data_IF_719018384020
#
_entry.id   IF_719018384020
#
_cell.length_a   1.000
_cell.length_b   1.000
_cell.length_c   1.000
_cell.angle_alpha   90.00
_cell.angle_beta   90.00
_cell.angle_gamma   90.00
#
_symmetry.space_group_name_H-M   'P 1'
#
loop_
_entity.id
_entity.type
_entity.pdbx_description
1 polymer ?
#
# COMPACT_ATOMS: atom_id res chain seq x y z
N UNK A 1 30.21 38.20 -20.91
CA UNK A 1 29.61 37.29 -21.23
C UNK A 1 29.57 36.01 -20.65
N UNK A 2 28.34 35.91 -19.68
CA UNK A 2 28.83 34.46 -18.91
C UNK A 2 28.75 33.34 -19.61
N UNK A 3 29.00 32.13 -19.34
CA UNK A 3 29.04 30.77 -20.46
C UNK A 3 27.88 29.96 -19.52
N UNK A 4 26.52 30.22 -20.02
CA UNK A 4 25.20 29.46 -20.00
C UNK A 4 25.69 27.90 -19.70
N UNK A 5 25.62 27.44 -18.30
CA UNK A 5 25.85 25.98 -18.50
C UNK A 5 24.87 25.05 -19.43
N UNK A 6 25.02 24.08 -20.09
CA UNK A 6 24.33 23.35 -20.76
C UNK A 6 23.23 22.72 -20.05
N UNK A 7 22.05 22.18 -20.14
CA UNK A 7 20.88 21.71 -19.37
C UNK A 7 21.05 20.40 -19.68
N UNK A 8 21.49 19.69 -18.81
CA UNK A 8 21.47 17.99 -19.17
C UNK A 8 20.33 17.81 -19.15
N UNK A 9 19.58 17.36 -20.45
CA UNK A 9 18.43 16.82 -20.40
C UNK A 9 18.34 15.21 -20.08
N UNK A 10 17.94 14.60 -19.17
CA UNK A 10 17.93 13.33 -18.41
C UNK A 10 17.13 12.94 -19.71
N UNK A 11 17.42 11.79 -20.90
CA UNK A 11 16.68 10.79 -21.18
C UNK A 11 15.33 10.78 -20.10
N UNK A 12 13.95 10.39 -20.51
CA UNK A 12 12.95 9.87 -19.97
C UNK A 12 13.92 8.08 -19.96
N UNK A 13 13.44 7.68 -18.41
CA UNK A 13 13.88 6.23 -18.09
C UNK A 13 13.44 5.39 -18.78
N UNK A 14 14.37 4.42 -19.77
CA UNK A 14 14.23 4.08 -21.01
C UNK A 14 12.49 2.94 -20.22
N UNK A 15 11.58 2.57 -20.56
CA UNK A 15 11.35 1.10 -20.20
C UNK A 15 12.05 -0.27 -20.32
N UNK A 16 12.72 -0.60 -19.20
CA UNK A 16 13.32 -1.75 -19.14
C UNK A 16 12.73 -2.65 -20.09
N UNK A 17 13.63 -3.09 -21.46
CA UNK A 17 13.05 -4.25 -22.35
C UNK A 17 12.16 -5.00 -21.94
N UNK A 18 11.32 -5.24 -22.70
CA UNK A 18 10.53 -6.95 -22.42
C UNK A 18 11.30 -8.26 -22.59
N UNK A 19 11.92 -8.17 -21.43
CA UNK A 19 12.38 -9.85 -21.03
C UNK A 19 11.18 -10.21 -20.80
N UNK A 20 10.85 -11.53 -21.59
CA UNK A 20 9.70 -12.59 -21.48
C UNK A 20 10.50 -13.52 -20.09
N UNK A 21 10.53 -12.79 -18.94
CA UNK A 21 11.40 -13.58 -17.62
C UNK A 21 10.72 -13.21 -16.21
N UNK A 22 9.62 -12.00 -16.44
CA UNK A 22 8.79 -11.80 -15.41
C UNK A 22 7.77 -12.33 -15.31
N UNK A 23 7.42 -13.82 -15.02
CA UNK A 23 6.80 -14.64 -14.62
C UNK A 23 5.98 -14.31 -13.34
N UNK A 24 5.94 -13.28 -13.15
CA UNK A 24 5.05 -12.73 -11.44
C UNK A 24 4.72 -11.08 -11.70
N UNK A 25 4.57 -10.42 -12.98
CA UNK A 25 3.81 -9.35 -13.02
C UNK A 25 2.69 -9.25 -13.90
N UNK A 26 1.58 -8.78 -13.52
CA UNK A 26 0.71 -7.96 -14.61
C UNK A 26 0.52 -6.77 -14.61
N UNK A 27 0.73 -6.55 -16.12
CA UNK A 27 0.63 -5.04 -16.70
C UNK A 27 -0.65 -4.31 -17.07
N UNK A 28 -0.98 -3.13 -16.63
CA UNK A 28 -1.99 -2.62 -16.56
C UNK A 28 -1.81 -1.12 -17.60
N UNK A 29 -2.90 -1.62 -18.29
CA UNK A 29 -2.50 -0.46 -20.00
C UNK A 29 -3.64 0.33 -20.01
N UNK A 30 -3.71 1.42 -20.80
CA UNK A 30 -4.75 2.80 -20.55
C UNK A 30 -5.14 2.72 -22.44
N UNK A 31 -5.67 2.18 -22.70
CA UNK A 31 -6.48 1.87 -24.36
C UNK A 31 -6.27 3.26 -25.42
N UNK A 32 -6.61 4.32 -24.41
CA UNK A 32 -6.56 5.54 -25.33
C UNK A 32 -5.06 6.49 -25.71
N UNK A 33 -4.22 5.89 -25.10
CA UNK A 33 -3.19 6.16 -25.24
C UNK A 33 -2.32 5.48 -26.51
N UNK A 34 -1.34 6.02 -26.94
CA UNK A 34 -0.47 5.10 -27.74
C UNK A 34 0.80 4.65 -27.17
N UNK A 35 1.16 3.45 -27.27
CA UNK A 35 2.56 2.83 -26.65
C UNK A 35 3.60 3.79 -27.40
N UNK A 36 4.91 3.91 -26.80
CA UNK A 36 5.12 3.02 -25.30
C UNK A 36 4.37 4.10 -24.11
N UNK A 37 3.42 5.05 -24.06
CA UNK A 37 2.94 5.65 -23.24
C UNK A 37 1.84 5.48 -22.59
N UNK A 38 1.62 4.24 -22.78
CA UNK A 38 -0.03 3.40 -22.38
C UNK A 38 0.02 2.71 -21.02
N UNK A 39 1.27 2.09 -20.62
CA UNK A 39 1.59 1.43 -19.09
C UNK A 39 1.08 2.28 -18.54
N UNK A 40 0.24 2.01 -18.03
CA UNK A 40 -0.44 2.87 -16.88
C UNK A 40 0.13 2.45 -15.22
N UNK A 41 0.45 1.33 -15.08
CA UNK A 41 0.94 0.13 -13.88
C UNK A 41 1.03 -0.32 -14.19
N UNK A 42 2.24 -1.67 -13.07
CA UNK A 42 2.07 -2.53 -12.72
C UNK A 42 1.83 -3.36 -10.83
N UNK A 43 1.38 -4.50 -11.40
CA UNK A 43 1.37 -4.88 -10.16
C UNK A 43 2.39 -6.55 -9.92
N UNK A 44 2.95 -7.06 -8.86
CA UNK A 44 3.18 -8.35 -8.89
C UNK A 44 2.16 -9.62 -8.27
N UNK A 45 1.91 -10.79 -9.34
CA UNK A 45 1.77 -11.51 -9.01
C UNK A 45 2.61 -12.55 -8.09
N UNK A 46 1.45 -12.51 -6.52
CA UNK A 46 1.98 -13.10 -5.29
C UNK A 46 1.02 -14.00 -4.65
N UNK A 47 0.18 -14.33 -5.73
CA UNK A 47 -1.13 -15.02 -4.99
C UNK A 47 -0.69 -16.40 -5.68
N UNK A 48 -0.30 -17.54 -4.58
CA UNK A 48 -0.13 -18.98 -4.82
C UNK A 48 -0.97 -19.76 -6.21
N UNK A 49 -0.59 -19.88 -7.08
CA UNK A 49 -1.65 -20.48 -7.46
C UNK A 49 -1.71 -22.73 -7.95
N UNK A 50 -2.99 -23.21 -8.14
CA UNK A 50 -2.67 -24.46 -8.23
C UNK A 50 -1.74 -25.12 -9.34
N UNK A 51 -1.42 -24.49 -10.04
CA UNK A 51 -0.61 -25.00 -11.52
C UNK A 51 0.93 -25.37 -11.05
N UNK A 52 1.11 -26.52 -11.31
CA UNK A 52 2.50 -26.83 -10.99
C UNK A 52 3.02 -26.40 -12.63
N UNK A 53 4.06 -25.59 -12.08
CA UNK A 53 4.89 -25.48 -13.99
C UNK A 53 5.74 -26.63 -14.03
N UNK A 54 5.55 -26.62 -15.50
CA UNK A 54 5.71 -28.12 -15.98
C UNK A 54 7.68 -28.11 -15.72
N UNK A 55 8.36 -26.55 -15.36
CA UNK A 55 9.52 -26.55 -15.46
C UNK A 55 10.29 -26.42 -13.55
N UNK A 56 10.17 -27.35 -12.77
CA UNK A 56 10.90 -27.37 -11.17
C UNK A 56 11.89 -25.98 -11.02
N UNK A 57 11.12 -25.14 -10.43
CA UNK A 57 11.64 -24.67 -9.15
C UNK A 57 10.71 -23.41 -8.32
N UNK A 58 10.04 -23.02 -9.25
CA UNK A 58 8.98 -21.62 -8.64
C UNK A 58 7.96 -22.40 -8.34
N UNK A 59 7.26 -22.06 -7.89
CA UNK A 59 5.40 -21.77 -7.98
C UNK A 59 5.16 -20.53 -8.82
N UNK A 60 3.92 -21.22 -9.59
CA UNK A 60 3.14 -20.09 -10.05
C UNK A 60 2.45 -19.11 -9.51
N UNK A 61 2.57 -18.07 -10.24
CA UNK A 61 1.75 -17.09 -9.28
C UNK A 61 0.54 -16.44 -9.51
N UNK A 62 -0.04 -16.29 -9.39
CA UNK A 62 -1.42 -14.82 -9.90
C UNK A 62 -1.69 -13.78 -8.87
N UNK A 63 -2.73 -12.77 -9.29
CA UNK A 63 -2.86 -11.59 -9.11
C UNK A 63 -4.40 -11.95 -8.66
N UNK A 64 -5.02 -11.50 -7.65
CA UNK A 64 -6.22 -11.74 -6.96
C UNK A 64 -7.13 -10.67 -7.68
N UNK A 65 -8.13 -11.46 -8.69
CA UNK A 65 -8.88 -10.55 -9.75
C UNK A 65 -9.66 -9.10 -9.18
N UNK A 66 -10.38 -8.95 -8.09
CA UNK A 66 -10.84 -8.13 -7.21
C UNK A 66 -9.43 -6.80 -7.23
N UNK A 67 -8.57 -7.10 -7.13
CA UNK A 67 -7.31 -6.46 -6.20
C UNK A 67 -6.96 -5.60 -7.60
N UNK A 68 -6.93 -6.31 -8.63
CA UNK A 68 -6.47 -5.59 -9.95
C UNK A 68 -7.60 -4.71 -10.20
N UNK A 69 -8.89 -5.08 -10.17
CA UNK A 69 -9.61 -4.40 -10.76
C UNK A 69 -9.84 -3.44 -10.15
N UNK A 70 -9.74 -3.40 -8.79
CA UNK A 70 -10.07 -1.95 -7.82
C UNK A 70 -8.94 -1.29 -8.00
N UNK A 71 -7.47 -1.18 -8.37
CA UNK A 71 -6.41 -0.73 -8.44
C UNK A 71 -6.85 0.03 -9.43
N UNK A 72 -7.26 -0.25 -10.97
CA UNK A 72 -7.57 0.08 -12.09
C UNK A 72 -8.18 1.43 -11.97
N UNK A 73 -9.60 0.52 -10.71
CA UNK A 73 -10.76 1.97 -10.61
C UNK A 73 -10.54 2.80 -10.04
N UNK A 74 -9.90 2.55 -8.57
CA UNK A 74 -8.74 3.34 -7.85
C UNK A 74 -8.26 4.82 -8.85
N UNK A 75 -7.72 4.20 -9.52
CA UNK A 75 -6.67 5.28 -10.61
C UNK A 75 -7.80 6.01 -11.41
N UNK A 76 -8.67 5.45 -11.91
CA UNK A 76 -9.60 6.00 -12.35
C UNK A 76 -10.99 6.55 -11.92
N UNK A 77 -10.69 7.26 -10.81
CA UNK A 77 -11.03 8.39 -9.53
C UNK A 77 -12.79 7.76 -9.26
N UNK A 78 -12.50 6.18 -8.27
CA UNK A 78 -13.35 5.51 -8.54
C UNK A 78 -14.59 5.18 -9.65
N UNK A 79 -14.16 4.77 -10.68
CA UNK A 79 -15.13 4.41 -12.29
C UNK A 79 -15.48 2.83 -11.60
N UNK A 80 -16.11 2.32 -10.73
CA UNK A 80 -16.01 1.06 -10.43
C UNK A 80 -17.19 0.33 -11.18
N UNK A 81 -17.63 1.17 -12.56
CA UNK A 81 -18.24 0.56 -13.75
C UNK A 81 -16.96 0.31 -14.79
N UNK A 82 -16.05 0.44 -14.56
CA UNK A 82 -14.80 0.04 -15.51
C UNK A 82 -14.65 -1.74 -15.41
N UNK A 83 -13.86 -2.27 -16.46
CA UNK A 83 -13.51 -3.78 -16.26
C UNK A 83 -12.19 -4.09 -17.31
N UNK A 84 -11.45 -4.78 -17.05
CA UNK A 84 -10.84 -5.28 -17.44
C UNK A 84 -10.81 -6.29 -18.47
N UNK A 85 -9.86 -6.37 -19.72
CA UNK A 85 -9.62 -6.91 -21.31
C UNK A 85 -8.84 -7.50 -21.14
N UNK A 86 -8.21 -8.53 -22.33
CA UNK A 86 -7.06 -8.81 -22.62
C UNK A 86 -6.42 -8.60 -23.90
N UNK A 87 -7.36 -7.33 -24.41
CA UNK A 87 -7.15 -6.61 -25.44
C UNK A 87 -6.93 -5.28 -25.15
N UNK A 88 -6.49 -3.98 -26.30
CA UNK A 88 -6.74 -2.84 -26.48
C UNK A 88 -8.75 -2.55 -26.60
N UNK A 89 -9.18 -3.27 -27.63
CA UNK A 89 -10.11 -3.06 -28.59
C UNK A 89 -11.63 -3.36 -27.45
N UNK A 90 -11.37 -3.72 -26.09
CA UNK A 90 -12.57 -4.36 -25.39
C UNK A 90 -13.28 -5.65 -26.04
N UNK A 91 -12.70 -6.65 -26.68
CA UNK A 91 -13.17 -7.81 -27.10
C UNK A 91 -13.44 -8.48 -26.20
N UNK A 92 -12.39 -9.32 -25.34
CA UNK A 92 -12.06 -10.27 -24.03
C UNK A 92 -12.02 -9.79 -23.21
N UNK A 93 -13.08 -9.24 -22.40
CA UNK A 93 -13.05 -9.09 -21.34
C UNK A 93 -12.83 -10.50 -20.60
N UNK A 94 -11.94 -9.59 -19.15
CA UNK A 94 -11.47 -10.57 -18.22
C UNK A 94 -12.61 -11.27 -17.59
N UNK A 95 -13.66 -10.89 -16.73
CA UNK A 95 -14.92 -11.55 -16.48
C UNK A 95 -15.34 -12.81 -17.32
N UNK A 96 -15.45 -12.79 -18.72
CA UNK A 96 -15.71 -14.02 -19.29
C UNK A 96 -14.80 -15.16 -19.16
N UNK A 97 -13.90 -15.19 -18.93
CA UNK A 97 -12.54 -16.12 -18.80
C UNK A 97 -12.34 -16.49 -16.91
N UNK A 98 -12.01 -15.02 -16.18
CA UNK A 98 -11.86 -15.49 -15.02
C UNK A 98 -13.19 -14.57 -14.14
N UNK A 99 -13.42 -15.50 -12.76
CA UNK A 99 -14.11 -14.65 -12.01
C UNK A 99 -13.93 -13.55 -11.22
N UNK A 100 -14.21 -13.06 -10.39
CA UNK A 100 -13.99 -11.62 -9.89
C UNK A 100 -13.08 -12.17 -8.40
N UNK A 101 -13.38 -13.65 -8.07
CA UNK A 101 -13.06 -13.75 -6.91
C UNK A 101 -11.59 -15.41 -7.41
N UNK A 102 -11.39 -15.15 -8.91
CA UNK A 102 -9.80 -15.71 -9.32
C UNK A 102 -8.95 -15.35 -8.95
N UNK A 103 -7.91 -16.01 -10.38
CA UNK A 103 -6.25 -15.02 -9.89
C UNK A 103 -6.46 -15.04 -11.38
N UNK A 104 -5.61 -13.59 -11.98
CA UNK A 104 -5.11 -13.42 -12.91
C UNK A 104 -4.02 -13.85 -13.23
N UNK A 105 -3.41 -14.48 -14.36
CA UNK A 105 -1.89 -14.88 -14.53
C UNK A 105 -0.87 -13.76 -15.01
N UNK A 106 -0.05 -13.43 -14.70
CA UNK A 106 0.98 -12.64 -15.01
C UNK A 106 1.15 -12.40 -16.74
N UNK A 107 0.91 -10.82 -16.82
CA UNK A 107 0.30 -10.94 -18.30
C UNK A 107 0.30 -9.13 -18.83
N UNK A 108 -0.79 -9.25 -20.00
CA UNK A 108 -1.16 -7.22 -20.22
C UNK A 108 -2.72 -8.00 -20.27
N UNK A 109 -2.99 -6.35 -19.70
CA UNK A 109 -4.42 -5.93 -18.92
C UNK A 109 -4.86 -4.55 -19.73
N UNK A 110 -5.85 -4.72 -20.47
CA UNK A 110 -6.18 -3.37 -20.40
C UNK A 110 -7.52 -3.04 -19.54
N UNK A 111 -7.67 -1.64 -18.83
CA UNK A 111 -9.25 -0.99 -17.91
C UNK A 111 -9.76 -0.30 -18.76
N UNK A 112 -11.00 -0.94 -19.21
CA UNK A 112 -11.87 0.20 -20.16
C UNK A 112 -12.98 0.69 -19.10
N UNK A 113 -13.09 2.39 -19.39
CA UNK A 113 -14.47 2.81 -18.67
C UNK A 113 -15.45 3.19 -19.74
N UNK A 114 -16.71 3.13 -19.10
CA UNK A 114 -18.03 2.94 -20.26
C UNK A 114 -18.05 2.23 -21.33
N UNK A 115 -17.49 1.15 -21.27
CA UNK A 115 -17.38 0.27 -22.63
C UNK A 115 -16.46 0.96 -24.17
N UNK A 116 -16.09 2.07 -23.59
CA UNK A 116 -15.23 2.60 -24.99
C UNK A 116 -13.51 2.91 -24.96
N UNK A 117 -12.93 1.97 -25.55
CA UNK A 117 -11.78 1.96 -25.51
C UNK A 117 -10.93 3.22 -25.60
N UNK A 118 -11.30 4.34 -26.73
CA UNK A 118 -11.18 5.57 -26.82
C UNK A 118 -11.15 6.67 -26.26
N UNK A 119 -11.94 6.45 -25.37
CA UNK A 119 -12.13 6.77 -24.46
C UNK A 119 -10.99 7.29 -23.13
N UNK A 120 -10.28 8.27 -23.46
CA UNK A 120 -9.46 8.89 -22.52
C UNK A 120 -9.72 9.37 -21.13
N UNK A 121 -9.84 8.83 -19.94
CA UNK A 121 -10.21 8.90 -19.01
C UNK A 121 -9.84 9.68 -18.47
N UNK A 122 -9.70 10.39 -17.27
CA UNK A 122 -8.65 10.87 -16.12
C UNK A 122 -8.19 10.16 -15.43
N UNK A 123 -6.94 9.82 -15.02
CA UNK A 123 -6.51 9.56 -13.65
C UNK A 123 -6.14 10.28 -12.52
N UNK A 124 -6.09 9.86 -11.65
CA UNK A 124 -5.49 10.40 -10.59
C UNK A 124 -4.19 10.59 -9.99
N UNK A 125 -3.49 11.76 -9.97
CA UNK A 125 -2.20 11.82 -10.42
C UNK A 125 -1.36 11.65 -9.34
N UNK A 126 -2.57 11.93 -7.98
CA UNK A 126 -1.83 11.50 -6.74
C UNK A 126 -2.81 11.70 -5.58
N UNK A 127 -2.80 10.74 -4.56
CA UNK A 127 -3.51 10.15 -3.21
C UNK A 127 -4.55 11.47 -2.48
N UNK A 128 -3.60 12.52 -3.10
CA UNK A 128 -3.78 14.01 -2.58
C UNK A 128 -4.96 14.92 -3.69
N UNK A 129 -5.18 14.30 -4.45
CA UNK A 129 -6.21 14.42 -5.58
C UNK A 129 -7.21 13.61 -6.02
N UNK A 130 -6.84 12.66 -4.91
CA UNK A 130 -8.02 11.70 -5.14
C UNK A 130 -9.00 11.45 -3.89
N UNK A 131 -10.81 11.36 -4.34
CA UNK A 131 -11.78 11.74 -4.11
C UNK A 131 -12.50 10.71 -3.19
N UNK A 132 -12.66 10.42 -2.09
CA UNK A 132 -12.88 9.84 -1.13
C UNK A 132 -14.57 8.93 -1.81
N UNK A 133 -14.81 7.89 -2.41
CA UNK A 133 -16.08 7.45 -2.15
C UNK A 133 -16.80 7.11 -1.31
N UNK A 134 -17.86 7.87 -0.82
CA UNK A 134 -18.39 8.26 0.55
C UNK A 134 -19.22 7.30 0.18
N UNK A 135 -19.81 5.65 0.94
CA UNK A 135 -21.46 5.59 0.89
C UNK A 135 -21.06 4.32 -0.64
N UNK A 136 -19.72 4.53 -1.97
CA UNK A 136 -19.86 3.86 -2.68
C UNK A 136 -18.76 2.70 -2.75
N UNK A 137 -17.86 2.61 -1.04
CA UNK A 137 -17.47 1.67 -1.31
C UNK A 137 -18.01 0.21 -1.80
N UNK A 138 -17.31 -0.49 -2.50
CA UNK A 138 -18.16 -1.88 -3.24
C UNK A 138 -18.27 -2.76 -1.91
N UNK A 139 -19.47 -3.54 -2.08
CA UNK A 139 -19.41 -4.60 -0.71
C UNK A 139 -18.62 -5.81 -0.62
N UNK A 140 -17.52 -5.90 -1.62
CA UNK A 140 -16.45 -7.11 -1.87
C UNK A 140 -15.60 -6.48 -0.44
N UNK A 141 -15.69 -5.41 -0.01
CA UNK A 141 -15.27 -4.50 0.92
C UNK A 141 -16.47 -4.62 2.55
N UNK A 142 -16.62 -5.83 3.29
CA UNK A 142 -17.22 -5.88 4.83
C UNK A 142 -16.67 -5.15 5.56
N UNK A 143 -17.54 -4.41 6.55
CA UNK A 143 -16.62 -4.02 7.65
C UNK A 143 -16.00 -4.75 8.08
N UNK A 144 -15.07 -4.74 9.02
CA UNK A 144 -14.44 -5.63 10.09
C UNK A 144 -15.03 -6.42 10.63
N UNK A 145 -14.86 -7.56 11.14
CA UNK A 145 -15.70 -7.94 12.53
C UNK A 145 -14.89 -8.09 13.84
N UNK A 146 -15.60 -7.66 14.68
CA UNK A 146 -15.55 -7.22 16.02
C UNK A 146 -14.30 -9.08 16.36
N UNK A 147 -13.17 -8.95 16.98
CA UNK A 147 -12.71 -9.87 17.28
C UNK A 147 -13.20 -10.25 19.11
N UNK A 148 -13.70 -11.77 18.64
CA UNK A 148 -13.82 -12.39 20.50
C UNK A 148 -12.42 -12.45 21.40
N UNK A 149 -11.21 -11.87 21.29
CA UNK A 149 -10.39 -11.43 22.00
C UNK A 149 -10.16 -10.23 22.93
N UNK A 150 -9.77 -10.38 24.18
CA UNK A 150 -10.23 -8.89 25.13
C UNK A 150 -8.75 -8.41 24.91
N UNK A 151 -7.70 -7.99 24.58
CA UNK A 151 -6.43 -8.48 24.66
C UNK A 151 -5.82 -7.88 23.33
N UNK A 152 -6.69 -7.21 22.61
CA UNK A 152 -6.33 -6.54 21.46
C UNK A 152 -5.57 -5.64 20.81
N UNK A 153 -5.69 -4.96 22.05
CA UNK A 153 -5.53 -2.91 22.44
C UNK A 153 -3.74 -3.64 22.39
N UNK A 154 -3.07 -4.65 22.78
CA UNK A 154 -1.88 -4.79 23.50
C UNK A 154 -0.89 -5.38 22.22
N UNK A 155 -1.63 -5.96 20.73
CA UNK A 155 -0.79 -6.96 20.60
C UNK A 155 -0.86 -6.35 18.89
N UNK A 156 0.22 -6.78 17.98
CA UNK A 156 0.03 -6.63 16.59
C UNK A 156 -1.00 -7.13 16.06
N UNK A 157 -1.19 -6.29 15.34
CA UNK A 157 -2.78 -6.48 14.55
C UNK A 157 -2.73 -8.07 13.60
N UNK A 158 -1.04 -7.85 12.42
CA UNK A 158 -1.46 -9.08 11.81
C UNK A 158 -0.87 -10.36 12.49
N UNK A 159 0.16 -10.57 13.72
CA UNK A 159 1.18 -11.41 13.75
C UNK A 159 0.95 -11.86 15.73
N UNK A 160 -0.01 -11.21 16.21
CA UNK A 160 -0.30 -11.35 17.51
C UNK A 160 1.00 -11.27 18.42
N UNK A 161 1.72 -10.76 18.27
CA UNK A 161 3.40 -10.40 19.02
C UNK A 161 2.51 -9.29 19.90
N UNK A 162 3.06 -9.59 21.73
CA UNK A 162 3.10 -8.30 22.30
C UNK A 162 4.16 -7.26 22.42
N UNK A 163 5.26 -7.50 22.01
CA UNK A 163 6.48 -7.16 22.36
C UNK A 163 6.89 -6.37 21.12
N UNK A 164 7.61 -5.57 21.11
CA UNK A 164 8.00 -4.67 19.86
C UNK A 164 7.27 -3.98 18.86
N UNK A 165 6.31 -3.62 19.52
CA UNK A 165 4.98 -3.14 18.89
C UNK A 165 5.09 -1.43 18.83
N UNK A 166 4.32 -1.07 17.84
CA UNK A 166 4.11 0.59 17.75
C UNK A 166 2.47 0.69 17.08
N UNK A 167 2.40 1.64 17.13
CA UNK A 167 0.85 1.89 16.92
C UNK A 167 1.49 2.58 15.05
N UNK A 168 0.57 2.47 14.09
CA UNK A 168 0.83 2.40 12.82
C UNK A 168 -0.35 3.42 12.25
N UNK A 169 -0.52 4.68 11.32
CA UNK A 169 -1.68 5.06 10.86
C UNK A 169 -2.16 4.42 9.92
N UNK A 170 -3.06 4.15 9.71
CA UNK A 170 -3.81 3.52 8.00
C UNK A 170 -3.84 4.79 7.39
N UNK A 171 -4.69 5.56 7.31
CA UNK A 171 -4.47 6.82 6.67
C UNK A 171 -3.19 7.34 7.42
N UNK A 172 -2.02 7.94 6.80
CA UNK A 172 -1.08 8.07 7.25
C UNK A 172 -1.10 9.77 7.54
N UNK A 173 -0.43 10.39 8.81
CA UNK A 173 -0.38 11.63 8.85
C UNK A 173 -0.04 12.97 7.99
N UNK A 174 0.87 12.51 6.97
CA UNK A 174 1.31 13.11 5.91
C UNK A 174 0.20 13.69 5.23
N UNK A 175 -0.90 12.84 4.95
CA UNK A 175 -2.14 12.92 4.58
C UNK A 175 -3.23 13.86 4.96
N UNK A 176 -3.03 14.11 6.47
CA UNK A 176 -3.77 15.09 7.22
C UNK A 176 -4.79 16.09 6.54
N UNK A 177 -4.24 16.81 5.48
CA UNK A 177 -5.12 17.94 5.01
C UNK A 177 -6.18 16.82 3.43
N UNK A 178 -5.93 16.32 3.54
CA UNK A 178 -6.13 15.06 2.44
C UNK A 178 -7.90 14.37 3.17
N UNK A 179 -7.27 13.95 4.46
CA UNK A 179 -7.88 13.52 5.60
C UNK A 179 -9.49 14.52 6.08
N UNK A 180 -8.92 15.73 6.36
CA UNK A 180 -9.93 16.58 6.74
C UNK A 180 -10.78 17.12 5.51
N UNK A 181 -10.14 17.67 4.34
CA UNK A 181 -10.85 17.99 3.10
C UNK A 181 -12.05 16.64 2.57
N UNK A 182 -11.46 15.52 2.83
CA UNK A 182 -12.93 14.06 2.07
C UNK A 182 -13.32 14.06 3.37
N UNK A 183 -13.41 15.27 3.99
CA UNK A 183 -14.52 14.56 5.59
C UNK A 183 -14.37 13.23 6.10
N UNK A 184 -13.17 12.81 6.44
CA UNK A 184 -13.07 11.44 6.54
C UNK A 184 -12.87 11.17 8.30
N UNK A 185 -12.91 12.42 9.32
CA UNK A 185 -13.61 12.73 10.20
C UNK A 185 -14.93 11.98 10.69
N UNK A 186 -15.80 11.61 10.00
CA UNK A 186 -16.80 11.06 10.15
C UNK A 186 -17.07 9.76 10.42
N UNK A 187 -16.08 8.82 9.92
CA UNK A 187 -15.61 7.36 10.62
C UNK A 187 -15.21 6.99 11.81
N UNK A 188 -14.54 8.65 12.26
CA UNK A 188 -13.34 8.27 13.54
C UNK A 188 -14.71 7.80 14.68
N UNK A 189 -14.08 7.91 16.09
CA UNK A 189 -14.64 8.14 17.08
C UNK A 189 -14.79 8.83 18.31
N UNK A 190 -13.14 9.38 18.26
CA UNK A 190 -12.78 9.97 19.34
C UNK A 190 -12.28 11.84 19.17
N UNK A 191 -10.90 11.45 18.31
CA UNK A 191 -10.71 13.03 18.27
C UNK A 191 -10.85 13.73 16.76
N UNK A 192 -11.30 12.74 16.10
CA UNK A 192 -12.02 12.63 14.56
C UNK A 192 -11.32 13.67 13.59
N UNK A 193 -10.00 13.39 13.75
CA UNK A 193 -8.83 13.65 13.05
C UNK A 193 -8.07 12.99 12.53
N UNK A 194 -6.92 13.35 11.89
CA UNK A 194 -6.04 11.71 11.78
C UNK A 194 -5.67 11.16 12.45
N UNK A 195 -5.79 11.31 14.27
CA UNK A 195 -4.88 10.79 15.00
C UNK A 195 -5.95 9.73 15.72
N UNK A 196 -7.58 10.10 15.27
CA UNK A 196 -8.28 9.35 15.68
C UNK A 196 -7.97 7.67 15.99
N UNK A 197 -8.59 7.15 17.09
CA UNK A 197 -7.81 6.03 17.60
C UNK A 197 -8.28 4.96 16.80
N UNK A 198 -9.93 4.73 15.30
CA UNK A 198 -9.82 3.88 14.58
C UNK A 198 -9.37 4.28 13.50
N UNK A 199 -8.41 5.46 13.11
CA UNK A 199 -7.28 5.57 12.25
C UNK A 199 -5.91 4.84 12.49
N UNK A 200 -5.99 3.95 13.68
CA UNK A 200 -4.87 3.62 14.43
C UNK A 200 -5.10 1.85 14.38
N UNK A 201 -3.82 1.43 14.11
CA UNK A 201 -3.34 -0.29 14.28
C UNK A 201 -2.21 -0.08 14.98
N UNK A 202 -2.25 -1.36 15.73
CA UNK A 202 -0.73 -1.48 16.33
C UNK A 202 0.16 -2.98 15.50
N UNK A 203 1.26 -2.44 15.17
CA UNK A 203 2.20 -3.35 14.06
C UNK A 203 3.36 -3.45 14.91
N UNK A 204 3.87 -4.79 14.61
CA UNK A 204 5.44 -5.33 15.15
C UNK A 204 6.08 -3.85 14.64
N UNK A 205 7.25 -3.58 14.87
CA UNK A 205 8.40 -2.27 14.20
C UNK A 205 8.41 -2.36 13.17
N UNK A 206 9.31 -3.68 12.69
CA UNK A 206 9.32 -3.49 11.07
C UNK A 206 8.16 -4.53 9.86
N UNK A 207 6.74 -4.78 10.95
CA UNK A 207 5.67 -4.84 9.85
C UNK A 207 5.35 -3.44 9.55
N UNK A 208 5.22 -2.73 10.65
CA UNK A 208 4.88 -0.87 10.45
C UNK A 208 5.85 -0.60 9.28
N UNK A 209 7.07 -0.61 9.52
CA UNK A 209 8.32 -0.04 8.68
C UNK A 209 7.53 -0.26 7.05
N UNK A 210 7.69 -1.65 6.84
CA UNK A 210 7.00 -2.35 5.63
C UNK A 210 5.57 -1.56 5.00
N UNK A 211 5.11 -1.41 6.11
CA UNK A 211 3.10 -0.43 6.10
C UNK A 211 3.43 0.61 5.56
N UNK A 212 4.23 1.30 6.57
CA UNK A 212 4.43 2.98 5.75
C UNK A 212 5.35 2.93 4.05
N UNK A 213 6.33 1.58 3.96
CA UNK A 213 6.33 1.91 2.80
C UNK A 213 6.27 1.55 1.44
N UNK A 214 4.71 1.43 1.74
CA UNK A 214 3.48 0.91 0.63
C UNK A 214 3.72 -0.84 0.14
N UNK A 215 5.07 -1.23 1.01
CA UNK A 215 4.89 -2.84 0.96
C UNK A 215 3.75 -3.72 0.73
N UNK A 216 3.08 -3.59 1.72
CA UNK A 216 1.43 -4.13 1.76
C UNK A 216 0.37 -2.92 2.10
N UNK A 217 -0.97 -3.80 2.01
CA UNK A 217 -2.00 -3.45 2.63
C UNK A 217 -2.97 -4.20 3.26
N UNK A 218 -3.99 -4.01 3.91
CA UNK A 218 -4.97 -4.61 4.04
C UNK A 218 -6.32 -4.64 3.29
N UNK A 219 -6.23 -5.44 2.59
CA UNK A 219 -7.37 -6.10 1.72
C UNK A 219 -8.56 -7.34 2.45
N UNK A 220 -9.60 -7.48 1.75
CA UNK A 220 -10.96 -8.18 1.96
C UNK A 220 -10.48 -9.31 0.93
N UNK A 221 -10.12 -10.74 1.60
CA UNK A 221 -9.99 -11.81 0.61
C UNK A 221 -11.25 -12.72 0.89
N UNK A 222 -11.46 -13.62 0.12
CA UNK A 222 -11.87 -14.95 -0.04
C UNK A 222 -10.62 -15.30 0.94
N UNK A 223 -11.07 -16.51 2.14
CA UNK A 223 -10.28 -17.79 2.54
C UNK A 223 -9.54 -18.33 2.04
N UNK A 224 -9.52 -18.59 0.75
CA UNK A 224 -9.21 -19.54 -0.26
C UNK A 224 -9.34 -19.06 -1.75
N UNK A 225 -8.32 -17.90 -2.00
CA UNK A 225 -8.77 -17.39 -3.33
C UNK A 225 -7.67 -18.44 -4.14
N UNK A 226 -8.33 -19.17 -4.99
CA UNK A 226 -7.82 -20.15 -6.16
C UNK A 226 -8.51 -20.19 -7.57
N UNK A 227 -7.80 -20.60 -7.98
CA UNK A 227 -8.08 -20.84 -9.64
C UNK A 227 -8.86 -22.29 -10.08
N UNK A 228 -9.06 -22.62 -8.88
CA UNK A 228 -9.83 -23.66 -9.47
C UNK A 228 -11.31 -23.68 -9.36
N UNK A 229 -11.79 -23.90 -10.48
CA UNK A 229 -13.76 -23.12 -10.50
C UNK A 229 -14.55 -23.85 -9.74
N UNK A 230 -13.92 -25.24 -9.67
CA UNK A 230 -14.72 -25.96 -8.75
C UNK A 230 -14.73 -26.22 -7.34
N UNK A 231 -13.99 -25.32 -6.60
CA UNK A 231 -13.69 -24.83 -5.09
C UNK A 231 -14.46 -23.22 -5.16
N UNK A 232 -15.10 -22.83 -6.14
CA UNK A 232 -15.76 -21.69 -5.52
C UNK A 232 -17.20 -21.41 -5.31
N UNK A 233 -17.32 -22.25 -3.88
CA UNK A 233 -18.41 -22.46 -3.13
C UNK A 233 -18.94 -20.72 -3.04
N UNK A 234 -20.16 -20.70 -2.55
CA UNK A 234 -20.85 -19.60 -2.76
C UNK A 234 -20.54 -18.58 -1.44
N UNK A 235 -20.33 -20.08 -0.12
CA UNK A 235 -20.38 -19.24 1.35
C UNK A 235 -18.93 -19.59 1.76
N UNK A 236 -17.90 -18.75 0.95
CA UNK A 236 -16.72 -18.39 1.19
C UNK A 236 -16.32 -17.40 2.21
N UNK A 237 -16.04 -17.85 3.26
CA UNK A 237 -15.82 -16.54 4.37
C UNK A 237 -14.57 -15.47 3.63
N UNK A 238 -15.36 -14.05 3.90
CA UNK A 238 -14.37 -13.14 3.37
C UNK A 238 -13.04 -12.56 5.09
N UNK A 239 -12.20 -12.89 4.98
CA UNK A 239 -11.39 -12.61 5.82
C UNK A 239 -10.54 -10.97 5.04
N UNK A 240 -9.87 -10.38 6.37
CA UNK A 240 -8.90 -9.21 5.77
C UNK A 240 -7.46 -9.86 5.90
N UNK A 241 -7.07 -9.58 5.24
CA UNK A 241 -5.49 -9.87 4.82
C UNK A 241 -4.74 -9.24 4.73
N UNK A 242 -2.84 -9.26 5.08
CA UNK A 242 -1.85 -8.55 4.35
C UNK A 242 -2.19 -9.07 2.53
N UNK A 243 -1.82 -8.21 2.16
CA UNK A 243 -1.91 -8.53 0.80
C UNK A 243 -0.35 -7.59 0.00
N UNK A 244 0.59 -7.99 -1.11
CA UNK A 244 2.03 -7.60 -0.94
C UNK A 244 1.59 -6.97 -1.74
N UNK A 245 2.26 -5.90 -2.28
CA UNK A 245 2.63 -4.86 -3.54
C UNK A 245 3.75 -4.47 -4.09
N UNK A 246 5.00 -4.66 -3.33
CA UNK A 246 6.38 -4.73 -3.15
C UNK A 246 6.68 -5.50 -4.59
N UNK A 247 7.71 -5.28 -5.15
CA UNK A 247 8.44 -5.35 -5.75
C UNK A 247 9.46 -6.28 -5.15
N UNK A 248 10.45 -7.68 -5.51
CA UNK A 248 11.52 -7.79 -5.30
C UNK A 248 11.53 -8.34 -3.40
N UNK A 249 10.27 -8.32 -2.94
CA UNK A 249 9.69 -8.95 -1.70
C UNK A 249 9.25 -9.82 -1.08
N UNK A 250 10.46 -11.09 -1.78
CA UNK A 250 9.78 -12.09 -2.02
C UNK A 250 10.04 -12.51 -0.25
N UNK A 251 10.97 -12.65 0.59
CA UNK A 251 10.88 -13.00 1.82
C UNK A 251 9.66 -12.43 2.34
N UNK A 252 9.69 -11.30 2.85
CA UNK A 252 8.15 -11.01 3.28
C UNK A 252 6.99 -11.21 2.66
N UNK A 253 6.77 -11.72 1.10
CA UNK A 253 5.55 -12.13 0.97
C UNK A 253 5.45 -13.36 1.07
N UNK A 254 6.58 -14.50 1.03
CA UNK A 254 6.66 -16.00 2.01
C UNK A 254 6.05 -15.81 3.38
N UNK A 255 6.31 -14.68 3.77
CA UNK A 255 5.79 -14.52 5.34
C UNK A 255 4.65 -14.05 5.87
N UNK A 256 3.98 -13.08 4.71
CA UNK A 256 3.35 -12.05 5.76
C UNK A 256 2.32 -11.88 4.26
N UNK A 257 2.24 -12.53 2.89
CA UNK A 257 1.38 -12.10 2.07
C UNK A 257 0.13 -13.40 2.42
N UNK A 258 -1.39 -13.13 2.27
CA UNK A 258 -2.64 -13.53 2.51
C UNK A 258 -2.58 -14.28 4.30
N UNK A 259 -1.78 -13.64 4.91
CA UNK A 259 -2.21 -13.80 6.13
C UNK A 259 -3.00 -12.85 6.81
N UNK A 260 -4.18 -13.68 7.40
CA UNK A 260 -5.20 -12.77 8.21
C UNK A 260 -4.75 -12.08 9.31
N UNK A 261 -5.69 -10.82 9.22
CA UNK A 261 -5.30 -10.40 10.28
C UNK A 261 -6.48 -10.12 11.22
N UNK A 262 -5.55 -10.35 12.67
CA UNK A 262 -6.08 -10.84 13.82
C UNK A 262 -6.69 -10.01 14.42
N UNK A 263 -6.74 -8.86 14.60
CA UNK A 263 -7.46 -7.74 15.06
C UNK A 263 -7.25 -6.20 14.15
N UNK A 264 -9.18 -6.10 13.81
CA UNK A 264 -9.73 -5.14 13.54
C UNK A 264 -10.32 -4.31 14.23
N UNK A 265 -10.61 -4.88 15.41
CA UNK A 265 -12.19 -4.39 15.84
C UNK A 265 -12.52 -3.07 16.24
N UNK A 266 -11.24 -2.39 15.81
CA UNK A 266 -11.63 -0.79 16.47
C UNK A 266 -11.37 0.17 15.16
N UNK A 267 -11.34 -0.76 13.71
CA UNK A 267 -11.19 -0.38 12.74
C UNK A 267 -12.19 -0.34 11.36
N UNK A 268 -12.02 1.09 11.34
CA UNK A 268 -13.40 1.65 10.06
C UNK A 268 -12.83 0.95 8.71
N UNK A 269 -14.24 -0.20 7.54
CA UNK A 269 -13.55 -0.07 6.15
C UNK A 269 -13.16 0.76 5.92
N UNK A 270 -13.67 1.72 5.68
CA UNK A 270 -13.10 3.46 4.99
C UNK A 270 -11.72 3.77 5.45
N UNK A 271 -11.69 3.26 6.15
CA UNK A 271 -9.86 3.63 6.42
C UNK A 271 -8.96 2.72 5.73
N UNK A 272 -9.51 1.82 5.69
CA UNK A 272 -8.41 -0.01 5.05
C UNK A 272 -8.86 0.32 3.95
N UNK A 273 -9.88 0.84 2.87
CA UNK A 273 -10.30 1.51 1.62
C UNK A 273 -9.12 2.25 1.59
N UNK A 274 -9.27 3.64 2.03
CA UNK A 274 -8.59 4.38 1.88
C UNK A 274 -6.86 4.25 2.01
N UNK A 275 -6.27 3.14 3.26
CA UNK A 275 -4.95 3.02 3.03
C UNK A 275 -4.73 2.18 1.55
N UNK A 276 -5.45 1.22 0.81
CA UNK A 276 -5.33 0.41 -0.19
C UNK A 276 -5.41 1.98 -1.58
N UNK A 277 -6.19 2.72 -1.17
CA UNK A 277 -6.04 3.55 -2.41
C UNK A 277 -4.61 4.61 -2.83
N UNK A 278 -4.51 4.42 -1.51
CA UNK A 278 -2.63 5.25 -0.77
C UNK A 278 -1.54 4.60 -1.23
N UNK A 279 -1.56 3.12 -1.09
CA UNK A 279 -0.79 1.77 -1.28
C UNK A 279 -0.87 1.96 -3.07
N UNK A 280 -2.23 2.09 -3.46
CA UNK A 280 -1.95 1.83 -5.33
C UNK A 280 -1.92 3.22 -6.06
N UNK A 281 -1.83 4.47 -5.55
CA UNK A 281 -1.94 5.49 -6.08
C UNK A 281 -0.32 6.44 -6.18
N UNK A 282 0.65 5.56 -5.65
CA UNK A 282 1.86 5.23 -5.72
C UNK A 282 2.35 4.86 -7.41
N UNK A 283 1.60 3.80 -7.77
CA UNK A 283 2.16 3.09 -8.74
C UNK A 283 1.81 3.63 -10.20
N UNK A 284 1.02 4.41 -10.53
CA UNK A 284 0.88 5.41 -11.64
C UNK A 284 1.44 6.53 -11.47
N UNK A 285 2.54 7.19 -10.84
CA UNK A 285 3.38 8.14 -11.10
C UNK A 285 4.07 8.25 -12.20
N UNK A 286 4.70 6.86 -12.46
CA UNK A 286 5.59 6.92 -13.99
C UNK A 286 4.60 7.15 -15.10
N UNK A 287 3.44 6.53 -15.30
CA UNK A 287 2.68 6.97 -16.56
C UNK A 287 2.21 8.84 -16.74
N UNK A 288 2.50 9.26 -15.19
CA UNK A 288 1.95 10.43 -14.96
C UNK A 288 2.79 11.40 -15.50
N UNK A 289 4.25 11.15 -15.10
CA UNK A 289 5.63 11.74 -15.20
C UNK A 289 6.49 11.18 -16.77
N UNK A 290 5.60 10.77 -17.61
CA UNK A 290 6.39 9.94 -19.10
C UNK A 290 6.17 11.14 -19.95
N UNK A 291 6.60 12.34 -19.75
CA UNK A 291 6.74 13.30 -20.17
C UNK A 291 5.73 14.42 -21.49
N UNK A 292 4.69 13.03 -21.37
CA UNK A 292 3.44 13.32 -22.39
C UNK A 292 2.10 13.93 -21.61
N UNK A 293 0.97 14.54 -22.09
CA UNK A 293 0.37 14.91 -21.96
C UNK A 293 -0.67 14.18 -21.30
N UNK A 294 -1.38 14.61 -20.50
CA UNK A 294 -1.99 13.58 -19.45
C UNK A 294 -3.62 13.98 -18.98
N UNK A 295 -4.86 13.39 -19.19
CA UNK A 295 -5.99 14.27 -18.51
C UNK A 295 -6.09 13.28 -17.00
N UNK A 296 -5.62 14.43 -15.95
CA UNK A 296 -5.80 14.17 -14.68
C UNK A 296 -6.94 14.69 -14.17
N UNK A 297 -7.28 14.19 -13.00
CA UNK A 297 -8.21 14.39 -11.81
C UNK A 297 -7.23 15.28 -10.55
N UNK A 298 -7.72 16.66 -10.58
CA UNK A 298 -7.37 17.43 -9.75
C UNK A 298 -8.05 17.80 -8.81
N UNK A 299 -7.50 18.34 -7.14
CA UNK A 299 -8.53 19.33 -6.37
C UNK A 299 -8.46 20.85 -6.92
N UNK A 300 -9.16 21.60 -7.10
CA UNK A 300 -8.86 22.99 -7.25
C UNK A 300 -9.51 23.46 -5.90
N UNK A 301 -8.25 23.66 -5.40
CA UNK A 301 -8.20 24.70 -3.80
C UNK A 301 -8.30 26.28 -3.98
N UNK A 302 -8.46 26.57 -5.37
CA UNK A 302 -8.59 28.22 -5.23
C UNK A 302 -10.39 28.82 -6.06
N UNK A 303 -11.07 27.90 -5.71
CA UNK A 303 -12.91 28.24 -6.16
C UNK A 303 -13.25 28.41 -4.62
N UNK A 304 -14.39 28.83 -4.29
CA UNK A 304 -14.79 28.74 -3.14
C UNK A 304 -15.50 27.78 -2.92
N UNK A 305 -15.45 26.49 -2.70
CA UNK A 305 -15.83 25.57 -2.62
C UNK A 305 -14.86 23.83 -3.34
N UNK A 306 -14.80 22.91 -2.27
CA UNK A 306 -13.83 22.18 -2.94
C UNK A 306 -14.56 21.01 -3.99
N UNK A 307 -13.93 21.39 -4.94
CA UNK A 307 -14.29 21.06 -6.60
C UNK A 307 -13.03 20.19 -7.06
N UNK A 308 -13.65 18.82 -7.23
CA UNK A 308 -12.56 18.25 -8.17
C UNK A 308 -13.03 18.43 -9.89
N UNK A 309 -12.31 18.86 -10.65
CA UNK A 309 -12.23 18.74 -12.32
C UNK A 309 -11.12 18.31 -12.90
N UNK A 310 -11.34 17.74 -13.91
CA UNK A 310 -10.82 17.03 -14.96
C UNK A 310 -9.67 17.91 -15.95
N UNK A 311 -8.53 17.86 -15.94
CA UNK A 311 -7.83 18.88 -16.77
C UNK A 311 -6.72 17.92 -17.38
N UNK A 312 -6.07 18.38 -19.14
CA UNK A 312 -5.16 17.94 -19.80
C UNK A 312 -4.10 18.78 -19.02
N UNK A 313 -3.19 18.25 -18.78
CA UNK A 313 -1.89 18.74 -18.30
C UNK A 313 -1.07 17.95 -19.58
N UNK A 314 0.10 18.71 -19.66
CA UNK A 314 1.55 18.74 -20.46
C UNK A 314 2.13 17.75 -19.69
N UNK A 315 3.32 17.44 -19.82
CA UNK A 315 4.62 16.53 -19.03
C UNK A 315 5.20 17.40 -18.46
N UNK A 316 5.15 18.47 -18.94
CA UNK A 316 6.17 19.53 -18.33
C UNK A 316 5.29 20.01 -17.12
N UNK A 317 4.18 20.26 -16.97
CA UNK A 317 2.91 20.75 -16.14
C UNK A 317 2.93 19.98 -15.02
N UNK A 318 2.90 18.71 -15.72
CA UNK A 318 3.07 16.89 -14.57
C UNK A 318 4.39 16.93 -13.62
N UNK A 319 5.44 17.28 -14.36
CA UNK A 319 6.53 16.90 -13.86
C UNK A 319 7.29 18.50 -12.57
N UNK A 320 6.37 19.26 -13.27
CA UNK A 320 6.33 20.23 -11.97
C UNK A 320 5.48 20.12 -10.70
N UNK A 321 4.04 19.93 -10.93
CA UNK A 321 3.19 19.40 -10.15
C UNK A 321 3.35 17.93 -9.75
N UNK A 322 3.90 16.90 -9.60
CA UNK A 322 4.13 15.13 -9.18
C UNK A 322 5.47 15.07 -9.71
N UNK A 323 6.52 15.44 -10.01
CA UNK A 323 7.35 14.88 -10.35
C UNK A 323 8.65 15.62 -8.59
N UNK A 324 7.62 15.70 -7.73
CA UNK A 324 8.56 15.92 -6.44
C UNK A 324 8.31 14.88 -5.87
N UNK A 325 8.88 14.25 -4.25
CA UNK A 325 8.94 13.68 -3.63
C UNK A 325 9.67 12.25 -3.72
N UNK A 326 10.19 11.13 -3.17
CA UNK A 326 10.61 10.08 -3.09
C UNK A 326 9.57 8.94 -3.68
N UNK A 327 9.80 7.76 -3.42
CA UNK A 327 9.05 6.76 -3.42
C UNK A 327 8.23 6.46 -2.44
N UNK A 328 8.45 7.53 -1.76
CA UNK A 328 7.15 7.44 -0.21
C UNK A 328 6.26 8.36 -0.59
N UNK A 329 6.31 9.42 -1.60
CA UNK A 329 4.82 10.53 -2.14
C UNK A 329 5.08 10.40 -3.58
N UNK A 330 3.69 11.00 -3.88
CA UNK A 330 3.61 11.39 -5.29
C UNK A 330 3.25 12.99 -5.18
N UNK A 331 4.18 14.06 -3.70
CA UNK A 331 3.83 15.46 -3.42
C UNK A 331 4.29 16.22 -4.11
N UNK A 332 3.08 17.01 -4.29
CA UNK A 332 4.12 18.31 -5.34
C UNK A 332 5.35 19.02 -4.82
N UNK A 333 6.02 19.57 -5.64
CA UNK A 333 7.13 20.44 -5.36
C UNK A 333 6.97 21.25 -4.42
N UNK A 334 7.23 21.75 -2.77
CA UNK A 334 7.15 22.70 -2.59
C UNK A 334 7.76 24.19 -2.72
N UNK A 335 6.33 24.64 -2.80
CA UNK A 335 7.20 25.95 -3.96
C UNK A 335 8.06 26.58 -3.15
N UNK A 336 9.44 27.00 -3.86
CA UNK A 336 10.75 27.40 -3.61
C UNK A 336 9.77 29.19 -3.65
N UNK A 337 10.27 29.57 -2.04
CA UNK A 337 9.82 30.76 -1.90
C UNK A 337 10.97 31.67 -2.78
N UNK A 338 10.92 32.66 -3.12
CA UNK A 338 11.20 33.65 -3.66
C UNK A 338 11.83 34.16 -3.02
N UNK A 339 13.18 35.20 -2.64
CA UNK A 339 13.78 35.78 -1.79
C UNK A 339 12.89 37.29 -1.92
N UNK A 340 12.50 37.77 -1.04
CA UNK A 340 12.68 39.35 -1.21
C UNK A 340 13.22 39.61 0.19
N UNK A 341 14.74 40.32 -0.14
CA UNK A 341 15.10 41.02 1.00
C UNK A 341 15.00 41.78 1.91
N UNK A 342 16.09 42.19 2.91
CA UNK A 342 16.02 42.58 4.15
C UNK A 342 14.90 43.44 4.38
N UNK A 343 14.18 43.75 5.50
CA UNK A 343 13.51 44.63 5.91
C UNK A 343 12.90 44.20 7.87
N UNK A 344 14.10 44.83 8.36
CA UNK A 344 13.88 44.71 10.08
C UNK A 344 13.01 45.60 9.82
N UNK A 345 11.78 45.41 11.41
CA UNK A 345 11.07 46.45 12.21
C UNK A 345 10.82 45.89 13.13
N UNK A 346 11.15 46.75 14.30
CA UNK A 346 10.83 46.24 15.38
C UNK A 346 9.89 47.05 16.55
N UNK A 347 9.38 46.36 17.67
CA UNK A 347 8.04 46.76 18.21
C UNK A 347 7.11 45.61 17.68
N UNK A 348 6.31 45.15 18.96
CA UNK A 348 6.32 45.45 19.98
C UNK A 348 5.83 44.20 21.06
N UNK A 349 5.97 44.37 22.45
CA UNK A 349 5.96 43.97 23.26
C UNK A 349 4.85 43.14 23.99
N UNK A 350 4.62 42.11 24.78
CA UNK A 350 4.22 41.81 26.42
C UNK A 350 4.01 39.96 26.34
N UNK A 351 4.93 39.48 27.07
CA UNK A 351 5.31 39.52 28.69
C UNK A 351 3.74 39.24 29.27
N UNK A 352 3.33 38.35 30.38
CA UNK A 352 4.19 37.31 30.95
C UNK A 352 3.68 36.13 31.44
N UNK A 353 4.90 35.26 32.02
CA UNK A 353 4.44 34.64 32.80
C UNK A 353 5.77 33.58 33.39
N UNK A 354 6.33 33.98 34.56
CA UNK A 354 7.85 33.84 34.80
C UNK A 354 8.08 32.45 35.87
N UNK A 355 9.23 31.87 35.56
CA UNK A 355 9.85 31.13 36.55
C UNK A 355 9.20 29.29 36.53
N UNK A 356 10.22 28.50 36.13
CA UNK A 356 11.27 28.40 37.33
C UNK A 356 12.71 27.62 35.90
N UNK A 357 13.99 28.48 35.65
CA UNK A 357 14.96 27.64 34.96
C UNK A 357 16.10 26.60 35.97
N UNK A 358 16.85 25.70 35.99
CA UNK A 358 17.22 25.35 34.33
C UNK A 358 18.60 23.87 34.98
N UNK A 359 19.43 24.08 34.21
CA UNK A 359 19.47 24.19 32.88
C UNK A 359 19.61 22.56 31.68
N UNK A 360 19.81 23.02 30.56
CA UNK A 360 19.95 22.02 29.12
C UNK A 360 21.41 21.68 28.52
N UNK A 361 21.99 20.33 28.32
CA UNK A 361 22.50 19.78 27.51
C UNK A 361 22.32 19.20 26.23
N UNK A 362 22.09 20.49 25.38
CA UNK A 362 21.54 20.38 23.82
C UNK A 362 22.86 20.01 22.95
N UNK A 363 23.50 18.89 22.18
CA UNK A 363 24.17 18.37 21.20
C UNK A 363 23.89 17.55 20.09
N UNK A 364 23.16 18.47 19.58
CA UNK A 364 23.05 18.25 17.99
C UNK A 364 24.09 18.30 16.76
N UNK A 365 24.70 17.35 16.63
CA UNK A 365 25.72 17.07 15.80
C UNK A 365 25.41 16.89 14.51
N UNK A 366 25.05 18.09 13.43
CA UNK A 366 25.34 18.32 12.12
C UNK A 366 26.48 17.77 11.16
N UNK A 367 26.39 16.65 10.86
CA UNK A 367 27.17 16.19 9.70
C UNK A 367 27.19 16.78 8.30
N UNK A 368 28.41 17.54 8.33
CA UNK A 368 29.19 18.09 6.61
C UNK A 368 29.83 16.68 6.53
N UNK A 369 29.24 16.69 5.18
CA UNK A 369 30.62 15.94 4.49
C UNK A 369 31.21 16.72 4.08
N UNK A 370 33.09 16.67 3.64
CA UNK A 370 33.97 17.18 3.12
C UNK A 370 34.93 15.89 2.33
N UNK A 371 34.57 16.08 1.19
CA UNK A 371 35.11 15.04 0.06
C UNK A 371 36.80 15.28 0.06
N UNK A 372 38.07 14.25 0.15
CA UNK A 372 39.24 14.60 0.49
C UNK A 372 40.11 15.17 -1.04
N UNK A 373 41.03 15.24 -1.27
CA UNK A 373 42.12 15.58 -1.91
C UNK A 373 43.62 15.66 -1.05
N UNK A 374 45.22 15.62 -2.29
CA UNK A 374 45.92 14.55 -1.04
C UNK A 374 47.27 15.35 -1.03
N UNK A 375 47.96 13.91 0.08
CA UNK A 375 49.49 14.31 0.07
C UNK A 375 49.89 13.05 0.50
N UNK A 376 50.62 13.06 -0.61
CA UNK A 376 52.14 12.44 -1.05
C UNK A 376 52.55 10.56 0.17
N UNK A 377 53.26 10.05 -0.54
CA UNK A 377 53.90 9.17 -0.21
C UNK A 377 55.15 8.75 0.79
N UNK A 378 55.50 8.09 1.32
CA UNK A 378 56.73 7.59 2.26
C UNK A 378 56.32 5.78 2.82
N UNK A 379 56.74 5.25 3.43
CA UNK A 379 58.37 4.50 3.34
C UNK A 379 59.02 3.37 4.37
N UNK A 380 58.07 2.14 3.97
CA UNK A 380 58.56 0.83 4.43
C UNK A 380 58.03 0.52 5.48
N UNK A 381 58.46 -1.09 6.09
CA UNK A 381 57.58 -1.53 7.38
C UNK A 381 56.72 -2.86 6.95
N UNK A 382 57.27 -3.67 6.88
CA UNK A 382 56.52 -5.15 6.69
C UNK A 382 56.10 -5.99 8.21
N UNK A 383 54.87 -6.55 7.92
CA UNK A 383 54.62 -7.59 8.88
C UNK A 383 55.20 -7.36 10.45
N UNK A 384 53.78 -7.65 10.90
CA UNK A 384 53.48 -8.85 11.78
C UNK A 384 51.83 -8.98 12.43
N UNK A 385 51.39 -10.37 12.64
CA UNK A 385 49.85 -10.71 12.97
C UNK A 385 50.50 -11.00 14.49
N UNK A 386 49.41 -10.87 15.56
CA UNK A 386 48.97 -11.86 16.10
C UNK A 386 47.24 -11.98 16.09
N UNK A 387 46.80 -13.15 15.69
CA UNK A 387 46.63 -14.40 16.45
C UNK A 387 45.32 -14.69 16.97
N UNK A 388 44.61 -14.79 17.20
CA UNK A 388 43.58 -15.71 18.18
C UNK A 388 43.76 -16.58 18.83
N UNK A 389 43.37 -16.99 19.97
CA UNK A 389 43.19 -18.44 20.31
C UNK A 389 41.97 -17.86 21.99
N UNK A 390 40.60 -19.22 21.77
CA UNK A 390 40.60 -20.17 22.39
C UNK A 390 39.79 -20.25 23.62
N UNK A 391 38.40 -19.80 23.60
CA UNK A 391 37.54 -21.43 23.90
C UNK A 391 37.29 -22.00 25.30
N UNK A 392 36.21 -21.82 25.47
CA UNK A 392 35.77 -23.03 26.91
C UNK A 392 34.55 -23.45 26.51
N UNK A 393 33.98 -24.93 26.40
CA UNK A 393 33.20 -25.93 26.12
C UNK A 393 32.76 -26.65 27.28
N UNK A 394 31.11 -26.47 27.67
CA UNK A 394 30.39 -27.41 28.28
C UNK A 394 29.65 -28.22 27.32
N UNK A 395 29.48 -29.26 27.31
CA UNK A 395 28.38 -30.45 27.06
C UNK A 395 27.17 -31.21 27.31
N UNK A 396 26.24 -31.29 26.27
CA UNK A 396 24.86 -31.95 27.00
C UNK A 396 24.86 -33.33 27.42
N UNK A 397 23.77 -33.79 27.91
CA UNK A 397 23.38 -34.79 28.28
C UNK A 397 21.50 -35.15 28.01
N UNK A 398 21.03 -35.71 27.59
CA UNK A 398 19.68 -36.20 27.41
C UNK A 398 18.71 -37.30 28.58
N UNK A 399 17.60 -36.77 28.64
CA UNK A 399 16.64 -37.88 28.89
C UNK A 399 15.00 -37.72 28.60
N UNK A 400 14.45 -38.85 28.70
CA UNK A 400 13.04 -38.88 28.15
C UNK A 400 12.28 -40.47 28.53
N UNK A 401 11.03 -40.44 28.17
CA UNK A 401 10.01 -40.87 29.37
C UNK A 401 9.80 -42.51 29.58
N UNK A 402 8.93 -43.05 30.18
CA UNK A 402 7.35 -42.74 30.41
C UNK A 402 7.07 -43.30 32.20
N UNK A 403 6.02 -44.03 31.96
CA UNK A 403 4.43 -43.80 31.47
C UNK A 403 3.41 -43.99 32.48
N UNK A 404 2.10 -43.92 32.30
CA UNK A 404 0.60 -44.54 32.81
C UNK A 404 -0.24 -43.41 33.15
N UNK A 405 -1.33 -43.54 33.35
CA UNK A 405 -2.67 -43.79 32.53
C UNK A 405 -4.22 -43.47 33.27
N UNK A 406 -5.33 -43.81 33.36
CA UNK A 406 -6.25 -42.75 32.67
C UNK A 406 -7.61 -42.71 33.49
N UNK A 407 -8.75 -41.89 32.94
CA UNK A 407 -10.11 -42.45 33.27
C UNK A 407 -10.38 -40.89 33.91
N UNK A 408 -11.38 -40.38 33.07
CA UNK A 408 -12.57 -40.87 32.99
C UNK A 408 -13.70 -39.98 32.02
N UNK A 409 -14.41 -40.69 31.04
CA UNK A 409 -15.81 -39.92 30.55
C UNK A 409 -16.84 -39.01 31.12
N UNK A 410 -17.46 -38.28 30.96
CA UNK A 410 -18.78 -37.75 30.43
C UNK A 410 -19.40 -36.89 29.51
N UNK A 411 -20.05 -37.39 28.45
CA UNK A 411 -21.00 -36.74 27.85
C UNK A 411 -21.76 -37.73 27.55
N UNK A 412 -23.12 -37.26 27.57
CA UNK A 412 -23.98 -36.31 26.76
C UNK A 412 -25.19 -35.99 27.32
N UNK A 413 -25.22 -34.56 26.86
CA UNK A 413 -26.91 -34.67 26.81
C UNK A 413 -27.45 -33.60 25.38
N UNK A 414 -28.05 -34.12 24.82
CA UNK A 414 -28.29 -33.44 23.56
C UNK A 414 -29.95 -33.05 23.30
N UNK A 415 -30.61 -31.94 23.82
CA UNK A 415 -31.53 -30.80 23.21
C UNK A 415 -31.57 -30.63 21.97
N UNK A 416 -32.63 -31.54 20.74
CA UNK A 416 -32.82 -31.11 20.18
C UNK A 416 -34.07 -30.05 20.22
N UNK A 417 -34.15 -28.78 19.50
CA UNK A 417 -35.42 -27.69 19.64
C UNK A 417 -35.43 -27.99 17.93
N UNK A 418 -36.59 -28.66 17.81
CA UNK A 418 -37.54 -28.57 16.51
C UNK A 418 -38.18 -27.15 16.11
N UNK A 419 -37.49 -26.61 14.48
CA UNK A 419 -38.06 -25.41 14.14
C UNK A 419 -39.67 -25.92 13.40
N UNK A 420 -40.49 -25.47 14.25
CA UNK A 420 -42.13 -25.99 13.67
C UNK A 420 -42.13 -24.79 12.68
N UNK A 421 -42.44 -24.70 11.75
CA UNK A 421 -42.92 -23.85 10.55
C UNK A 421 -44.21 -24.14 10.52
N UNK A 422 -45.43 -23.09 11.09
CA UNK A 422 -46.67 -22.52 10.32
C UNK A 422 -46.40 -22.06 9.74
N UNK A 423 -47.48 -22.42 8.31
CA UNK A 423 -47.90 -21.99 7.63
C UNK A 423 -49.00 -21.42 7.54
N UNK A 424 -49.64 -20.41 7.28
CA UNK A 424 -50.66 -19.56 7.58
C UNK A 424 -50.83 -18.71 5.85
N UNK A 425 -51.69 -18.95 5.15
CA UNK A 425 -52.38 -18.89 4.04
C UNK A 425 -53.69 -17.72 4.28
N UNK A 426 -54.25 -17.36 3.25
CA UNK A 426 -55.27 -16.57 3.42
C UNK A 426 -56.17 -15.57 4.13
N UNK A 427 -56.03 -14.33 4.23
CA UNK A 427 -56.86 -13.37 3.62
C UNK A 427 -56.14 -12.06 2.95
#
# INVERSE_FOLDING_TARGET
MNPVAPHLHRPSPAIPARNNENDAIAYFFHPSYPPPHDLLFTLPCVDPTNARSATESRRSVGLYHDVALLACQVIADNNFSGRLFFDREGIRAVSDEVSIQGLLHPGEYFFIVNSDPTYRYPVVPSFRDWRFPHGQIPDTWPSPKASPSTDTVRRCALTNHGFGVTNAHIVPREEAEWFMRNGMARYGMDTRDVNDSRNMMRLRADIHRCFDARVFSIIPKPEFASDDPQTLSANRTIAYVSHVFGSNMEEFSDMYHNMCVQYLDNTSRQYLFARFAWTILIFVKPFVLAGTTRSVIRNNSQVAGMQWITEDLSGSQLSSLYGGGGSRSASPKKRSRQGEDDLVSLADSDEWYEGISEPEEERGRKRFRREASPTVLDGGGRARTPALSNASTLTSANKTPPPHSPSSHVEPNRKIQTCESTALADC
#
